data_IF_230391559109
#
_entry.id   IF_230391559109
#
_cell.length_a   1.000
_cell.length_b   1.000
_cell.length_c   1.000
_cell.angle_alpha   90.00
_cell.angle_beta   90.00
_cell.angle_gamma   90.00
#
_symmetry.space_group_name_H-M   'P 1'
#
loop_
_entity.id
_entity.type
_entity.pdbx_description
1 polymer ?
#
# COMPACT_ATOMS: atom_id res chain seq x y z
N UNK A 1 22.35 -24.55 -17.44
CA UNK A 1 21.34 -23.50 -16.79
C UNK A 1 22.47 -22.81 -15.55
N UNK A 2 22.45 -21.82 -15.76
CA UNK A 2 23.14 -20.62 -15.19
C UNK A 2 22.47 -20.55 -13.82
N UNK A 3 23.02 -21.07 -12.71
CA UNK A 3 22.34 -20.29 -11.24
C UNK A 3 21.87 -18.84 -10.75
N UNK A 4 20.86 -18.98 -11.06
CA UNK A 4 19.68 -17.48 -11.20
C UNK A 4 20.02 -17.35 -9.46
N UNK A 5 21.29 -16.35 -8.95
CA UNK A 5 21.13 -16.23 -7.92
C UNK A 5 20.16 -15.94 -7.13
N UNK A 6 19.69 -16.79 -6.47
CA UNK A 6 18.81 -16.17 -5.64
C UNK A 6 18.81 -15.30 -4.31
N UNK A 7 18.11 -14.37 -4.92
CA UNK A 7 18.08 -12.86 -4.00
C UNK A 7 17.65 -13.31 -2.33
N UNK A 8 18.32 -12.87 -1.32
CA UNK A 8 18.15 -13.09 0.20
C UNK A 8 16.77 -13.32 0.43
N UNK A 9 16.15 -13.61 1.33
CA UNK A 9 14.69 -13.69 1.84
C UNK A 9 14.66 -13.11 3.08
N UNK A 10 14.26 -11.63 3.54
CA UNK A 10 14.04 -11.55 4.99
C UNK A 10 12.58 -11.15 5.51
N UNK A 11 12.45 -11.33 6.67
CA UNK A 11 10.89 -11.52 6.91
C UNK A 11 11.33 -10.47 8.68
N UNK A 12 10.48 -9.58 8.23
CA UNK A 12 9.72 -8.62 9.26
C UNK A 12 8.66 -8.88 9.83
N UNK A 13 8.82 -8.62 11.48
CA UNK A 13 7.38 -9.31 12.19
C UNK A 13 7.42 -8.86 13.39
N UNK A 14 6.23 -8.11 13.35
CA UNK A 14 5.73 -7.34 14.69
C UNK A 14 5.00 -8.14 15.60
N UNK A 15 4.47 -8.01 16.50
CA UNK A 15 3.64 -8.46 17.36
C UNK A 15 3.06 -7.87 18.51
N UNK A 16 2.05 -7.54 19.16
CA UNK A 16 1.49 -6.81 19.84
C UNK A 16 1.32 -7.76 21.21
N UNK A 17 1.80 -7.90 22.57
CA UNK A 17 1.98 -8.79 23.87
C UNK A 17 1.68 -7.91 24.94
N UNK A 18 0.28 -7.60 25.68
CA UNK A 18 0.39 -6.64 26.72
C UNK A 18 0.45 -4.97 26.05
N UNK A 19 1.01 -4.54 26.57
CA UNK A 19 1.61 -3.41 26.38
C UNK A 19 2.84 -3.03 25.72
N UNK A 20 3.30 -3.98 24.87
CA UNK A 20 4.34 -3.98 24.47
C UNK A 20 4.58 -4.44 22.97
N UNK A 21 5.16 -3.78 22.18
CA UNK A 21 5.15 -4.43 20.80
C UNK A 21 6.27 -5.26 20.26
N UNK A 22 6.71 -6.45 20.00
CA UNK A 22 7.74 -7.24 19.84
C UNK A 22 8.16 -7.58 18.57
N UNK A 23 9.43 -6.50 17.89
CA UNK A 23 9.90 -6.90 16.55
C UNK A 23 10.74 -7.85 16.49
N UNK A 24 10.89 -8.59 15.25
CA UNK A 24 11.47 -9.44 14.79
C UNK A 24 12.42 -9.22 13.30
N UNK A 25 13.71 -9.75 13.06
CA UNK A 25 14.08 -9.29 12.17
C UNK A 25 14.87 -10.54 11.48
N UNK A 26 14.64 -11.32 10.55
CA UNK A 26 15.22 -12.69 10.17
C UNK A 26 15.84 -13.11 9.06
N UNK A 27 16.61 -13.41 8.25
CA UNK A 27 17.13 -13.93 7.25
C UNK A 27 16.48 -15.56 6.90
N UNK A 28 15.58 -15.87 5.72
CA UNK A 28 15.06 -16.84 5.57
C UNK A 28 16.36 -17.92 5.49
N UNK A 29 16.45 -19.63 5.81
CA UNK A 29 17.43 -19.80 5.76
C UNK A 29 18.54 -19.94 6.45
N UNK A 30 18.64 -19.15 7.54
CA UNK A 30 20.10 -18.88 8.10
C UNK A 30 19.18 -18.41 9.62
N UNK A 31 19.30 -19.79 10.57
CA UNK A 31 18.46 -19.05 11.76
C UNK A 31 19.35 -17.97 13.23
N UNK A 32 20.77 -18.23 12.48
CA UNK A 32 21.76 -16.97 12.99
C UNK A 32 21.66 -16.17 13.17
N UNK A 33 21.12 -15.38 12.05
CA UNK A 33 20.75 -14.20 11.43
C UNK A 33 19.31 -13.83 11.42
N UNK A 34 19.17 -13.69 13.27
CA UNK A 34 17.59 -13.49 13.76
C UNK A 34 18.17 -12.23 14.62
N UNK A 35 17.38 -11.11 14.78
CA UNK A 35 17.37 -10.09 15.96
C UNK A 35 16.49 -9.56 16.21
N UNK A 36 16.03 -9.41 17.58
CA UNK A 36 14.91 -9.08 17.70
C UNK A 36 14.81 -7.59 18.61
N UNK A 37 13.68 -6.88 19.24
CA UNK A 37 13.76 -5.70 20.01
C UNK A 37 12.58 -5.79 20.42
N UNK A 38 11.91 -4.52 21.45
CA UNK A 38 10.93 -3.91 21.76
C UNK A 38 10.65 -2.88 21.36
N UNK A 39 9.42 -2.56 20.98
CA UNK A 39 9.18 -1.01 20.70
C UNK A 39 8.10 -0.74 21.86
N UNK A 40 8.51 0.24 22.85
CA UNK A 40 7.77 0.45 24.07
C UNK A 40 6.51 1.33 23.72
N UNK A 41 5.67 1.62 24.79
CA UNK A 41 4.18 2.18 24.62
C UNK A 41 4.32 3.16 24.13
N UNK A 42 4.97 3.99 24.65
CA UNK A 42 5.02 5.46 25.10
C UNK A 42 5.56 5.64 23.17
N UNK A 43 6.64 5.23 22.53
CA UNK A 43 7.52 5.30 21.42
C UNK A 43 6.22 4.88 19.98
N UNK A 44 5.62 3.54 20.58
CA UNK A 44 4.84 3.27 19.78
C UNK A 44 3.24 4.17 19.65
N UNK A 45 3.10 4.70 20.59
CA UNK A 45 1.97 5.91 20.47
C UNK A 45 2.26 7.42 19.21
N UNK A 46 3.79 7.34 20.00
CA UNK A 46 4.43 8.75 19.24
C UNK A 46 4.23 8.24 17.42
N UNK A 47 5.10 6.94 17.05
CA UNK A 47 4.88 6.50 15.92
C UNK A 47 3.24 6.53 14.96
N UNK A 48 2.91 6.33 15.90
CA UNK A 48 1.22 6.15 15.48
C UNK A 48 0.40 7.19 15.50
N UNK A 49 1.25 8.35 16.02
CA UNK A 49 0.28 9.94 16.06
C UNK A 49 1.18 10.69 14.69
N UNK A 50 2.27 10.45 14.51
CA UNK A 50 3.41 10.39 13.48
C UNK A 50 2.62 10.05 11.79
N UNK A 51 2.16 8.71 12.28
CA UNK A 51 1.33 8.17 10.94
C UNK A 51 0.08 9.18 10.66
N UNK A 52 -0.53 9.07 11.92
CA UNK A 52 -1.90 9.95 11.78
C UNK A 52 -1.81 11.28 10.95
N UNK A 53 -0.84 12.19 11.88
CA UNK A 53 -0.81 13.52 11.23
C UNK A 53 -0.95 13.29 9.93
N UNK A 54 0.09 12.90 9.25
CA UNK A 54 0.65 12.43 7.84
C UNK A 54 -0.24 12.25 7.05
N UNK A 55 -1.33 11.75 7.34
CA UNK A 55 -2.06 10.65 6.56
C UNK A 55 -3.47 11.40 6.39
N UNK A 56 -4.11 11.41 4.52
CA UNK A 56 -4.87 12.15 4.22
C UNK A 56 -6.73 11.47 5.22
N UNK A 57 -6.44 10.99 5.69
CA UNK A 57 -7.81 11.03 6.32
C UNK A 57 -8.22 12.18 7.83
N UNK A 58 -9.36 12.39 8.19
CA UNK A 58 -9.67 13.05 9.13
C UNK A 58 -8.86 12.97 10.19
N UNK A 59 -8.66 13.92 11.04
CA UNK A 59 -8.66 13.57 12.45
C UNK A 59 -9.04 14.28 14.15
N UNK A 60 -9.75 13.68 14.46
CA UNK A 60 -10.48 14.73 15.07
C UNK A 60 -11.78 15.21 14.95
N UNK A 61 -11.54 16.22 14.74
CA UNK A 61 -13.20 17.16 14.06
C UNK A 61 -12.96 17.61 12.81
N UNK A 62 -11.72 17.57 12.51
CA UNK A 62 -11.16 17.84 10.65
C UNK A 62 -12.55 16.90 9.66
N UNK A 63 -13.00 18.31 8.87
CA UNK A 63 -13.56 17.69 7.85
C UNK A 63 -12.78 16.86 6.84
N UNK A 64 -13.12 16.33 5.52
CA UNK A 64 -12.33 15.52 4.75
C UNK A 64 -11.24 16.73 3.90
N UNK A 65 -12.48 17.91 3.93
CA UNK A 65 -10.75 19.22 3.27
C UNK A 65 -10.05 20.12 3.90
N UNK A 66 -10.44 19.64 5.74
CA UNK A 66 -9.33 20.14 6.26
C UNK A 66 -8.14 18.82 6.32
N UNK A 67 -8.76 17.62 6.20
CA UNK A 67 -7.23 16.35 6.19
C UNK A 67 -6.89 16.86 4.81
N UNK A 68 -7.36 16.38 3.78
CA UNK A 68 -6.14 17.00 2.25
C UNK A 68 -5.77 18.03 2.19
N UNK A 69 -5.96 19.04 2.79
CA UNK A 69 -5.51 20.64 3.30
C UNK A 69 -4.12 20.15 3.53
N UNK A 70 -4.33 19.73 5.25
CA UNK A 70 -3.40 19.10 5.97
C UNK A 70 -2.26 18.31 5.29
N UNK A 71 -2.50 17.15 4.74
CA UNK A 71 -1.89 16.17 3.72
C UNK A 71 -1.21 16.89 2.66
N UNK A 72 -1.58 17.63 2.03
CA UNK A 72 -0.96 18.41 0.85
C UNK A 72 -0.37 19.33 0.73
N UNK A 73 -0.46 20.34 1.90
CA UNK A 73 -0.18 21.44 2.32
C UNK A 73 0.78 22.11 3.37
N UNK A 74 0.54 21.26 4.46
CA UNK A 74 1.37 21.16 6.02
C UNK A 74 1.61 20.43 6.36
N UNK A 75 1.50 18.97 5.84
CA UNK A 75 1.30 18.07 6.87
C UNK A 75 3.22 16.85 6.73
N UNK A 76 3.43 16.25 7.43
CA UNK A 76 4.10 15.09 6.67
C UNK A 76 4.65 14.66 5.91
N UNK A 77 3.79 14.56 5.20
CA UNK A 77 4.14 14.27 3.46
C UNK A 77 3.96 15.42 2.69
N UNK A 78 3.48 16.82 2.90
CA UNK A 78 3.41 18.06 1.91
C UNK A 78 5.14 18.15 1.53
N UNK A 79 5.83 18.02 1.79
CA UNK A 79 7.32 18.48 1.49
C UNK A 79 8.54 17.29 1.46
N UNK A 80 9.29 17.85 0.50
CA UNK A 80 10.43 16.62 0.75
C UNK A 80 11.27 16.48 2.46
N UNK A 81 11.36 18.09 2.44
CA UNK A 81 12.12 18.23 3.69
C UNK A 81 11.23 17.67 5.36
N UNK A 82 9.88 17.98 4.85
CA UNK A 82 8.53 17.69 6.52
C UNK A 82 8.87 15.87 5.96
N UNK A 83 8.98 15.45 5.02
CA UNK A 83 8.63 14.42 4.58
C UNK A 83 10.35 13.19 5.74
N UNK A 84 10.95 13.54 5.09
CA UNK A 84 12.47 13.43 5.80
C UNK A 84 12.53 13.71 6.83
N UNK A 85 11.85 13.89 7.81
CA UNK A 85 11.53 14.11 9.22
C UNK A 85 10.58 13.16 9.45
N UNK A 86 9.38 13.21 8.75
CA UNK A 86 8.78 11.37 9.19
C UNK A 86 9.39 10.18 9.34
N UNK A 87 9.83 9.90 7.99
CA UNK A 87 10.48 8.86 7.67
C UNK A 87 12.16 8.59 8.27
N UNK A 88 12.61 9.78 8.91
CA UNK A 88 13.85 9.01 9.94
C UNK A 88 12.98 9.02 11.37
N UNK A 89 12.30 9.71 11.85
CA UNK A 89 11.52 9.19 13.04
C UNK A 89 10.92 7.73 12.86
N UNK A 90 9.74 7.28 11.97
CA UNK A 90 9.70 6.00 11.78
C UNK A 90 10.73 5.47 11.85
N UNK A 91 11.94 5.22 11.55
CA UNK A 91 13.34 4.62 11.08
C UNK A 91 13.66 4.54 12.75
N UNK A 92 13.82 5.08 13.62
CA UNK A 92 14.13 5.85 14.67
C UNK A 92 13.27 4.58 15.93
N UNK A 93 12.17 4.94 15.70
CA UNK A 93 10.80 4.68 16.76
C UNK A 93 10.71 2.80 16.21
N UNK A 94 10.28 2.35 15.05
CA UNK A 94 9.73 1.13 14.99
C UNK A 94 11.16 -0.02 14.67
N UNK A 95 12.01 0.40 14.04
CA UNK A 95 13.48 -0.37 13.79
C UNK A 95 14.65 0.01 14.63
N UNK A 96 15.17 -1.27 15.46
CA UNK A 96 16.26 -0.96 16.20
C UNK A 96 17.90 -1.09 15.24
N UNK A 97 18.68 -0.57 16.24
CA UNK A 97 19.63 -0.75 15.53
C UNK A 97 21.01 -1.66 14.90
N UNK A 98 20.14 -2.97 15.25
CA UNK A 98 20.57 -4.12 14.80
C UNK A 98 19.94 -4.95 13.62
N UNK A 99 18.98 -4.36 13.48
CA UNK A 99 17.01 -4.61 12.46
C UNK A 99 17.95 -3.88 11.36
N UNK A 100 18.54 -2.66 11.26
CA UNK A 100 19.18 -2.03 10.48
C UNK A 100 20.56 -2.23 9.79
N UNK A 101 21.01 -2.23 10.86
CA UNK A 101 22.82 -3.49 10.54
C UNK A 101 22.05 -4.92 9.54
N UNK A 102 21.35 -5.41 9.78
CA UNK A 102 20.99 -6.68 9.78
C UNK A 102 20.87 -6.37 7.96
N UNK A 103 19.37 -5.48 7.63
CA UNK A 103 19.07 -5.24 6.39
C UNK A 103 20.16 -4.70 5.26
N UNK A 104 21.12 -3.87 5.77
CA UNK A 104 22.23 -3.51 5.20
C UNK A 104 23.00 -4.21 5.05
N UNK A 105 23.89 -5.27 5.36
CA UNK A 105 24.21 -6.64 5.13
C UNK A 105 23.38 -7.55 4.51
N UNK A 106 22.38 -7.36 4.10
CA UNK A 106 21.56 -8.33 3.14
C UNK A 106 21.39 -6.79 1.81
N UNK A 107 21.88 -5.50 1.93
CA UNK A 107 21.59 -4.98 0.67
C UNK A 107 23.05 -5.36 -0.60
N UNK A 108 22.18 -5.09 -1.98
CA UNK A 108 23.13 -5.74 -3.00
C UNK A 108 22.39 -6.01 -4.00
N UNK A 109 22.95 -6.96 -5.16
CA UNK A 109 22.33 -6.84 -6.15
C UNK A 109 22.62 -8.52 -6.92
N UNK A 110 21.71 -9.74 -6.85
CA UNK A 110 20.14 -9.04 -6.92
C UNK A 110 19.51 -8.63 -5.33
N UNK A 111 18.88 -7.62 -5.59
CA UNK A 111 18.13 -7.23 -4.42
C UNK A 111 17.20 -7.85 -3.52
N UNK A 112 17.73 -8.21 -1.86
CA UNK A 112 17.20 -8.70 -0.97
C UNK A 112 15.46 -8.52 -1.14
N UNK A 113 14.98 -9.57 -0.45
CA UNK A 113 13.35 -9.11 -0.58
C UNK A 113 12.28 -9.26 0.75
N UNK A 114 12.41 -8.26 1.27
CA UNK A 114 12.04 -8.09 2.74
C UNK A 114 10.50 -8.31 2.64
N UNK A 115 9.66 -9.50 3.63
CA UNK A 115 8.61 -9.46 3.70
C UNK A 115 8.76 -8.70 5.03
N UNK A 116 7.40 -8.29 5.14
CA UNK A 116 6.58 -7.23 6.51
C UNK A 116 5.89 -7.86 6.93
N UNK A 117 5.34 -8.11 8.21
CA UNK A 117 4.36 -8.65 9.09
C UNK A 117 3.93 -8.30 10.01
N UNK A 118 3.05 -6.82 9.98
CA UNK A 118 3.24 -5.66 10.82
C UNK A 118 1.72 -6.25 11.74
N UNK A 119 1.85 -5.55 12.98
CA UNK A 119 0.93 -5.89 13.87
C UNK A 119 -0.16 -4.99 13.67
N UNK A 120 -1.33 -5.13 14.18
CA UNK A 120 -2.73 -4.22 14.03
C UNK A 120 -2.50 -2.79 13.93
N UNK A 121 -2.04 -2.60 14.85
CA UNK A 121 -1.78 -0.73 15.40
C UNK A 121 -0.86 -0.44 13.76
N UNK A 122 0.54 -1.29 13.65
CA UNK A 122 1.60 -1.20 12.82
C UNK A 122 0.98 -1.14 11.12
N UNK A 123 -0.72 -1.46 10.59
CA UNK A 123 -0.49 -2.22 9.42
C UNK A 123 -0.83 -0.61 8.16
N UNK A 124 -0.79 0.28 8.94
CA UNK A 124 -0.47 1.56 7.91
C UNK A 124 0.44 2.47 7.83
N UNK A 125 1.70 1.67 8.66
CA UNK A 125 3.15 1.90 8.38
C UNK A 125 3.60 2.26 7.15
N UNK A 126 4.20 3.26 6.52
CA UNK A 126 4.60 3.16 5.27
C UNK A 126 6.20 2.56 4.95
N UNK A 127 6.37 1.18 5.21
CA UNK A 127 7.42 0.64 5.33
C UNK A 127 8.56 1.32 4.17
N UNK A 128 8.53 1.39 3.13
CA UNK A 128 8.85 1.57 2.25
C UNK A 128 9.84 3.17 2.47
N UNK A 129 9.05 3.76 3.76
CA UNK A 129 9.57 5.01 3.36
C UNK A 129 10.56 5.36 4.70
N UNK A 130 10.63 4.23 5.53
CA UNK A 130 11.48 4.39 6.58
C UNK A 130 12.65 4.23 6.28
N UNK A 131 13.28 5.99 6.78
CA UNK A 131 14.74 6.42 6.41
C UNK A 131 15.89 5.71 7.51
N UNK A 132 16.89 5.09 6.86
CA UNK A 132 17.95 4.44 7.61
C UNK A 132 18.64 5.57 8.73
N UNK A 133 18.53 5.54 10.24
CA UNK A 133 18.68 6.53 10.85
C UNK A 133 20.60 6.48 10.94
N UNK A 134 21.30 7.65 10.23
CA UNK A 134 22.76 7.33 10.92
C UNK A 134 23.26 7.98 11.87
N UNK A 135 22.47 8.69 12.92
CA UNK A 135 22.60 9.07 14.25
C UNK A 135 20.81 8.58 14.61
N UNK A 136 20.75 8.48 15.89
CA UNK A 136 20.06 8.16 16.88
C UNK A 136 19.72 9.21 17.96
N UNK A 137 18.54 10.06 18.69
CA UNK A 137 18.41 9.81 19.79
C UNK A 137 19.49 9.16 20.90
N UNK A 138 19.85 10.51 22.02
CA UNK A 138 20.38 9.85 23.23
C UNK A 138 19.47 8.65 23.94
N UNK A 139 20.11 7.63 24.03
CA UNK A 139 19.20 6.40 24.80
C UNK A 139 18.40 7.06 26.04
N UNK A 140 19.27 7.42 26.88
CA UNK A 140 19.00 8.09 28.05
C UNK A 140 17.88 8.90 28.19
N UNK A 141 18.20 9.74 27.29
CA UNK A 141 16.62 10.62 26.64
C UNK A 141 15.67 10.39 26.22
N UNK A 142 15.58 8.80 25.49
CA UNK A 142 14.48 8.38 24.98
C UNK A 142 13.95 8.02 26.27
N UNK A 143 14.58 6.99 26.83
CA UNK A 143 14.09 6.53 28.23
C UNK A 143 13.59 7.58 29.48
N UNK A 144 13.88 8.59 29.67
CA UNK A 144 13.56 9.55 30.40
C UNK A 144 12.19 10.13 29.32
N UNK A 145 11.96 10.16 28.23
CA UNK A 145 10.64 10.71 27.55
C UNK A 145 9.92 9.42 27.86
N UNK A 146 10.05 8.33 27.31
CA UNK A 146 8.98 7.02 27.50
C UNK A 146 8.62 7.21 29.23
N UNK A 147 9.63 7.24 29.98
CA UNK A 147 9.11 7.62 31.91
C UNK A 147 8.14 8.78 32.04
N UNK A 148 8.37 9.59 31.18
CA UNK A 148 7.67 10.74 31.66
C UNK A 148 5.96 10.39 30.56
N UNK A 149 5.83 10.13 29.92
CA UNK A 149 4.66 9.76 29.37
C UNK A 149 3.64 8.37 29.41
N UNK A 150 4.46 8.06 31.08
CA UNK A 150 3.38 6.76 31.50
C UNK A 150 3.17 7.73 32.91
N UNK A 151 1.53 7.86 32.82
CA UNK A 151 0.75 8.67 33.47
C UNK A 151 -0.26 8.18 34.10
N UNK A 152 -1.11 8.29 35.23
CA UNK A 152 -1.87 8.27 36.20
C UNK A 152 -3.43 7.53 35.81
N UNK A 153 -3.12 8.39 34.25
CA UNK A 153 -4.03 8.34 33.68
C UNK A 153 -4.08 7.49 32.43
N UNK A 154 -3.18 6.98 32.36
CA UNK A 154 -2.42 5.73 31.32
C UNK A 154 -1.66 6.37 29.65
N UNK A 155 -1.03 6.01 29.26
CA UNK A 155 -0.05 5.95 28.62
C UNK A 155 -0.29 6.73 27.27
N UNK A 156 0.71 7.73 27.30
CA UNK A 156 0.68 8.77 26.39
C UNK A 156 1.99 8.72 24.92
N UNK A 157 1.88 9.46 23.76
CA UNK A 157 3.11 9.33 23.04
C UNK A 157 3.88 10.76 23.77
N UNK A 158 5.59 9.51 23.64
CA UNK A 158 6.27 9.88 23.58
C UNK A 158 6.99 11.42 23.37
N UNK A 159 7.24 12.13 24.20
CA UNK A 159 7.82 13.68 23.82
C UNK A 159 9.10 13.89 23.40
N UNK A 160 9.42 13.54 22.11
CA UNK A 160 11.17 13.50 21.84
C UNK A 160 11.57 14.24 21.04
N UNK A 161 13.15 14.90 21.36
CA UNK A 161 13.64 16.13 20.97
C UNK A 161 14.24 15.64 20.00
N UNK A 162 13.96 15.73 18.53
CA UNK A 162 14.66 15.33 17.54
C UNK A 162 15.70 16.05 16.86
N UNK A 163 17.08 15.73 16.67
CA UNK A 163 17.66 15.83 15.59
C UNK A 163 17.05 16.54 14.22
N UNK A 164 18.16 17.55 13.28
CA UNK A 164 17.82 17.73 12.59
C UNK A 164 18.12 16.75 11.21
N UNK A 165 16.94 16.56 10.75
CA UNK A 165 17.03 15.28 9.97
C UNK A 165 17.92 15.22 8.65
N UNK A 166 18.25 16.13 8.00
CA UNK A 166 18.99 16.66 6.67
C UNK A 166 20.67 16.30 7.55
N UNK A 167 20.97 16.34 9.03
CA UNK A 167 21.99 15.56 9.83
C UNK A 167 21.99 14.33 10.40
N UNK A 168 20.90 13.80 10.66
CA UNK A 168 20.68 12.59 11.35
C UNK A 168 20.48 11.07 10.77
N UNK A 169 20.28 11.43 8.89
CA UNK A 169 20.02 10.65 8.22
C UNK A 169 20.60 11.22 6.89
N UNK A 170 20.67 10.13 6.20
CA UNK A 170 21.78 10.23 4.74
C UNK A 170 20.92 10.45 3.78
N UNK A 171 18.99 10.38 4.59
CA UNK A 171 18.11 9.83 3.07
C UNK A 171 17.85 8.59 2.86
N UNK A 172 18.99 7.83 2.87
CA UNK A 172 18.60 6.29 2.85
C UNK A 172 17.44 5.40 3.16
N UNK A 173 16.34 5.02 2.06
CA UNK A 173 14.70 4.48 2.41
C UNK A 173 15.00 3.17 2.89
N UNK A 174 14.37 2.65 3.17
CA UNK A 174 13.91 0.94 3.40
C UNK A 174 13.86 0.44 2.43
N UNK A 175 13.42 0.91 0.90
CA UNK A 175 13.28 0.28 0.04
C UNK A 175 14.30 0.86 -1.00
N UNK A 176 15.46 1.51 -0.46
CA UNK A 176 16.63 1.68 -1.33
C UNK A 176 17.51 0.12 -0.83
N UNK A 177 17.22 -0.29 0.14
CA UNK A 177 17.97 -1.42 0.26
C UNK A 177 17.82 -2.54 0.30
N UNK A 178 16.29 -2.96 0.35
CA UNK A 178 15.91 -3.98 -0.20
C UNK A 178 13.92 -3.96 -0.88
N UNK A 179 13.57 -4.78 -1.62
CA UNK A 179 12.71 -4.45 -2.48
C UNK A 179 11.28 -5.11 -1.11
N UNK A 180 10.65 -4.48 -0.93
CA UNK A 180 9.98 -4.52 0.49
C UNK A 180 8.27 -4.77 -0.10
N UNK A 181 8.00 -5.69 0.54
CA UNK A 181 6.84 -6.68 0.30
C UNK A 181 5.99 -6.99 1.69
N UNK A 182 4.33 -6.94 1.40
CA UNK A 182 3.81 -7.36 2.79
C UNK A 182 3.72 -9.18 2.66
N UNK A 183 4.23 -9.92 3.79
CA UNK A 183 3.41 -10.87 4.24
C UNK A 183 1.68 -11.36 3.82
N UNK A 184 1.20 -11.82 3.37
CA UNK A 184 -0.13 -11.98 4.26
C UNK A 184 -0.26 -12.99 5.66
N UNK A 185 -1.25 -12.82 5.99
CA UNK A 185 -1.50 -13.46 7.57
C UNK A 185 -0.98 -15.27 7.43
N UNK A 186 -0.44 -15.33 7.71
CA UNK A 186 0.04 -16.95 8.18
C UNK A 186 -1.02 -18.07 8.35
N UNK A 187 -2.26 -17.92 8.32
CA UNK A 187 -3.44 -18.56 8.15
C UNK A 187 -3.70 -18.42 7.05
N UNK A 188 -3.73 -17.35 6.23
CA UNK A 188 -3.90 -17.44 5.22
C UNK A 188 -3.02 -18.15 3.60
N UNK A 189 -1.49 -17.85 4.13
CA UNK A 189 -0.48 -18.47 2.95
C UNK A 189 -0.85 -20.27 3.51
N UNK A 190 -1.07 -20.64 4.70
CA UNK A 190 -0.92 -22.05 4.73
C UNK A 190 -2.85 -22.65 4.57
N UNK A 191 -3.33 -21.74 4.09
CA UNK A 191 -4.96 -22.35 3.68
C UNK A 191 -4.38 -23.05 2.89
N UNK A 192 -5.88 -24.17 1.94
CA UNK A 192 -5.93 -24.96 0.58
C UNK A 192 -6.45 -24.09 0.01
N UNK A 193 -6.10 -23.71 -1.25
CA UNK A 193 -6.46 -22.82 -2.39
C UNK A 193 -6.29 -23.19 -3.40
N UNK A 194 -6.89 -22.78 -4.55
CA UNK A 194 -6.94 -23.09 -5.87
C UNK A 194 -5.60 -22.63 -6.48
N UNK A 195 -4.46 -23.00 -7.13
CA UNK A 195 -3.20 -22.66 -7.44
C UNK A 195 -3.36 -22.02 -8.88
N UNK A 196 -3.51 -21.11 -9.05
CA UNK A 196 -2.83 -20.02 -10.37
C UNK A 196 -2.04 -19.43 -10.67
N UNK A 197 -1.13 -20.18 -11.74
CA UNK A 197 0.54 -19.26 -11.63
C UNK A 197 -0.31 -18.38 -12.69
N UNK A 198 0.89 -17.02 -12.55
CA UNK A 198 1.04 -15.90 -13.30
C UNK A 198 1.36 -16.80 -14.99
N UNK A 199 2.42 -17.56 -14.49
CA UNK A 199 3.19 -18.86 -16.20
C UNK A 199 2.27 -19.49 -17.08
N UNK A 200 0.99 -19.86 -16.42
CA UNK A 200 -0.44 -20.05 -17.13
C UNK A 200 -1.13 -19.25 -18.01
N UNK A 201 -1.16 -17.80 -17.06
CA UNK A 201 -2.30 -16.83 -17.32
C UNK A 201 -1.50 -15.69 -18.05
N UNK A 202 -0.21 -15.24 -17.79
CA UNK A 202 0.56 -14.16 -18.97
C UNK A 202 -0.10 -14.49 -20.20
N UNK A 203 -0.57 -14.86 -20.73
CA UNK A 203 -1.09 -14.78 -22.19
C UNK A 203 -2.49 -14.55 -22.45
N UNK A 204 -3.05 -14.25 -21.51
CA UNK A 204 -4.27 -14.09 -21.16
C UNK A 204 -4.95 -12.59 -21.12
N UNK A 205 -6.02 -12.54 -21.40
CA UNK A 205 -6.69 -10.81 -21.31
C UNK A 205 -6.21 -10.38 -19.86
N UNK A 206 -6.62 -8.80 -19.50
CA UNK A 206 -6.02 -8.17 -18.26
C UNK A 206 -7.45 -7.98 -18.12
N UNK A 207 -7.87 -8.24 -17.02
CA UNK A 207 -9.89 -8.02 -16.40
C UNK A 207 -9.68 -5.90 -15.77
N UNK A 208 -10.01 -4.92 -16.16
CA UNK A 208 -10.08 -3.48 -16.41
C UNK A 208 -11.89 -3.09 -15.30
N UNK A 209 -11.44 -2.94 -13.85
CA UNK A 209 -12.78 -3.03 -13.22
C UNK A 209 -12.34 -1.08 -13.00
N UNK A 210 -12.72 -0.04 -13.63
CA UNK A 210 -12.27 1.47 -13.71
C UNK A 210 -13.52 2.29 -13.15
N UNK A 211 -13.09 3.11 -12.20
CA UNK A 211 -14.07 3.38 -11.23
C UNK A 211 -15.50 3.12 -11.57
N UNK A 212 -15.92 2.18 -11.31
CA UNK A 212 -17.41 2.01 -11.39
C UNK A 212 -18.64 2.41 -10.70
N UNK A 213 -19.60 2.66 -11.55
CA UNK A 213 -20.66 3.92 -11.53
C UNK A 213 -21.60 3.53 -10.41
N UNK A 214 -21.66 4.05 -8.67
CA UNK A 214 -22.04 3.37 -7.96
C UNK A 214 -24.10 3.94 -8.13
N UNK A 215 -24.38 3.34 -7.61
CA UNK A 215 -26.04 4.20 -8.30
C UNK A 215 -26.45 4.76 -7.17
N UNK A 216 -27.03 5.37 -7.19
CA UNK A 216 -27.76 6.73 -6.50
C UNK A 216 -26.53 7.92 -6.33
N UNK A 217 -25.35 7.61 -6.69
CA UNK A 217 -23.83 8.42 -6.53
C UNK A 217 -23.93 9.59 -7.44
N UNK A 218 -23.54 10.85 -7.12
CA UNK A 218 -23.25 11.79 -8.19
C UNK A 218 -21.65 11.92 -8.21
N UNK A 219 -21.32 12.39 -9.13
CA UNK A 219 -19.99 12.66 -9.95
C UNK A 219 -19.44 12.85 -8.83
N UNK A 220 -19.56 14.14 -7.61
CA UNK A 220 -19.01 15.28 -7.02
C UNK A 220 -19.58 14.77 -5.57
N UNK A 221 -20.11 13.67 -5.21
CA UNK A 221 -20.66 12.99 -4.32
C UNK A 221 -19.33 12.16 -3.58
N UNK A 222 -19.75 12.15 -2.47
CA UNK A 222 -18.59 10.86 -1.22
C UNK A 222 -17.76 9.31 -1.96
N UNK A 223 -18.84 9.04 -3.20
CA UNK A 223 -18.87 7.99 -4.35
C UNK A 223 -19.04 8.09 -5.23
N UNK A 224 -18.41 9.08 -5.59
CA UNK A 224 -18.39 9.96 -7.09
C UNK A 224 -17.23 9.65 -7.89
N UNK A 225 -16.79 10.13 -8.93
CA UNK A 225 -15.43 9.56 -9.43
C UNK A 225 -14.05 10.02 -8.70
N UNK A 226 -13.72 8.78 -8.83
CA UNK A 226 -12.29 8.87 -8.43
C UNK A 226 -11.34 9.29 -9.68
N UNK A 227 -11.29 9.04 -11.03
CA UNK A 227 -10.76 9.50 -12.05
C UNK A 227 -11.00 10.78 -12.81
N UNK A 228 -12.20 11.23 -12.44
CA UNK A 228 -12.68 12.34 -12.86
C UNK A 228 -13.73 11.74 -14.45
N UNK A 229 -13.88 13.03 -14.87
CA UNK A 229 -15.03 12.73 -16.22
C UNK A 229 -13.90 11.37 -16.90
N UNK A 230 -14.64 11.13 -17.79
CA UNK A 230 -14.36 10.03 -18.75
C UNK A 230 -13.72 10.73 -19.94
N UNK A 231 -12.46 10.47 -20.14
CA UNK A 231 -11.57 11.32 -21.35
C UNK A 231 -10.55 10.70 -22.59
N UNK A 232 -11.17 10.61 -23.58
CA UNK A 232 -9.88 9.92 -24.66
C UNK A 232 -8.36 10.19 -24.28
N UNK A 233 -8.28 11.78 -24.08
CA UNK A 233 -6.85 12.55 -23.94
C UNK A 233 -6.44 12.18 -22.57
N UNK A 234 -6.82 11.67 -21.53
CA UNK A 234 -6.30 11.12 -20.12
C UNK A 234 -4.95 10.22 -20.68
N UNK A 235 -4.03 10.48 -19.46
CA UNK A 235 -3.15 9.18 -19.52
C UNK A 235 -3.19 8.02 -19.69
N UNK A 236 -4.20 7.60 -18.51
CA UNK A 236 -4.94 6.19 -18.30
C UNK A 236 -5.98 5.60 -19.09
N UNK A 237 -6.34 6.56 -20.33
CA UNK A 237 -7.39 6.15 -21.64
C UNK A 237 -6.37 5.58 -22.71
N UNK A 238 -5.37 6.65 -22.91
CA UNK A 238 -4.18 6.38 -23.83
C UNK A 238 -3.33 5.54 -23.54
N UNK A 239 -3.05 4.51 -22.27
CA UNK A 239 -2.27 3.62 -21.19
C UNK A 239 -2.94 2.86 -21.91
N UNK A 240 -4.53 2.79 -22.13
CA UNK A 240 -5.72 1.10 -22.06
C UNK A 240 -6.05 0.96 -23.56
N UNK A 241 -5.74 2.31 -24.45
CA UNK A 241 -6.24 2.20 -25.71
C UNK A 241 -5.59 0.94 -26.45
N UNK A 242 -4.41 0.71 -26.95
CA UNK A 242 -3.78 0.10 -27.41
C UNK A 242 -3.98 -1.67 -27.05
N UNK A 243 -4.13 -1.98 -25.97
CA UNK A 243 -4.69 -3.17 -25.90
C UNK A 243 -6.17 -3.41 -25.97
N UNK A 244 -6.75 -2.23 -25.89
CA UNK A 244 -8.26 -2.48 -26.51
C UNK A 244 -8.25 -2.63 -28.05
N UNK A 245 -7.71 -1.63 -28.74
CA UNK A 245 -7.39 -2.22 -30.24
C UNK A 245 -6.97 -3.70 -30.85
N UNK A 246 -5.67 -3.97 -29.58
CA UNK A 246 -5.93 -5.72 -29.93
C UNK A 246 -6.71 -6.72 -29.07
N UNK A 247 -7.54 -6.24 -28.59
CA UNK A 247 -8.79 -7.17 -27.73
C UNK A 247 -7.59 -7.61 -26.54
N UNK A 248 -6.92 -7.67 -26.25
CA UNK A 248 -6.18 -7.77 -24.62
C UNK A 248 -7.05 -7.59 -23.70
N UNK A 249 -7.95 -6.94 -23.70
CA UNK A 249 -8.56 -6.70 -22.51
C UNK A 249 -10.05 -6.93 -22.32
N UNK A 250 -10.36 -6.71 -21.04
CA UNK A 250 -11.94 -7.41 -20.48
C UNK A 250 -12.51 -6.28 -19.60
N UNK A 251 -13.51 -5.68 -20.33
CA UNK A 251 -14.88 -6.29 -21.17
C UNK A 251 -13.88 -6.09 -22.43
N UNK A 252 -14.63 -6.39 -23.37
CA UNK A 252 -14.45 -5.81 -24.89
C UNK A 252 -14.96 -4.47 -25.02
N UNK A 253 -14.86 -4.34 -25.38
CA UNK A 253 -15.34 -2.14 -25.68
C UNK A 253 -14.70 -1.85 -26.75
N UNK A 254 -15.32 -0.93 -27.49
CA UNK A 254 -15.56 -0.53 -28.49
C UNK A 254 -14.19 0.60 -28.39
N UNK A 255 -14.19 1.43 -27.53
CA UNK A 255 -13.00 2.74 -27.30
C UNK A 255 -12.69 2.44 -25.82
N UNK A 256 -11.65 3.01 -25.51
CA UNK A 256 -11.15 3.04 -24.12
C UNK A 256 -12.29 3.72 -23.04
N UNK A 257 -12.71 4.90 -23.67
CA UNK A 257 -13.30 5.34 -22.44
C UNK A 257 -14.64 4.58 -22.07
N UNK A 258 -15.27 3.51 -22.98
CA UNK A 258 -16.28 2.50 -22.80
C UNK A 258 -16.06 1.74 -21.22
N UNK A 259 -14.43 2.08 -20.86
CA UNK A 259 -13.97 1.11 -19.31
C UNK A 259 -14.21 1.72 -18.43
N UNK A 260 -14.58 2.96 -18.64
CA UNK A 260 -14.73 4.16 -16.66
C UNK A 260 -15.78 4.31 -16.81
N UNK A 261 -16.65 4.62 -15.85
CA UNK A 261 -17.77 4.47 -15.06
C UNK A 261 -19.15 3.78 -15.64
N UNK A 262 -18.59 2.39 -15.88
CA UNK A 262 -19.16 1.29 -16.44
C UNK A 262 -21.06 1.22 -15.08
N UNK A 263 -21.87 1.12 -15.46
CA UNK A 263 -23.09 0.77 -15.23
C UNK A 263 -24.02 -0.27 -14.83
N UNK A 264 -22.74 -1.39 -15.31
CA UNK A 264 -23.40 -2.69 -15.57
C UNK A 264 -22.54 -3.99 -15.04
N UNK A 265 -21.05 -3.42 -14.26
CA UNK A 265 -20.19 -3.61 -13.73
C UNK A 265 -20.52 -4.47 -12.55
N UNK A 266 -21.51 -5.13 -12.08
CA UNK A 266 -21.86 -5.57 -10.87
C UNK A 266 -21.30 -7.08 -10.50
N UNK A 267 -21.93 -7.70 -9.38
CA UNK A 267 -21.08 -8.96 -8.77
C UNK A 267 -21.21 -10.07 -9.67
N UNK A 268 -22.56 -9.64 -10.78
CA UNK A 268 -22.55 -10.99 -11.63
C UNK A 268 -21.39 -10.66 -12.91
N UNK A 269 -21.63 -9.30 -13.45
CA UNK A 269 -21.04 -9.04 -13.81
C UNK A 269 -19.43 -9.79 -14.30
N UNK A 270 -18.75 -9.17 -12.83
CA UNK A 270 -17.49 -9.63 -12.08
C UNK A 270 -17.31 -11.29 -12.23
N UNK A 271 -18.45 -11.27 -11.64
CA UNK A 271 -18.47 -13.26 -12.05
C UNK A 271 -17.97 -13.75 -13.28
N UNK A 272 -18.79 -13.34 -14.00
CA UNK A 272 -18.69 -13.70 -15.38
C UNK A 272 -17.78 -13.12 -16.07
N UNK A 273 -17.04 -11.65 -15.91
CA UNK A 273 -15.39 -11.53 -16.32
C UNK A 273 -14.80 -12.74 -15.80
N UNK A 274 -14.65 -12.87 -14.34
CA UNK A 274 -13.56 -13.92 -13.53
C UNK A 274 -13.26 -15.28 -14.47
N UNK A 275 -14.49 -16.08 -15.02
CA UNK A 275 -15.14 -16.90 -15.38
C UNK A 275 -13.87 -17.20 -16.90
N UNK A 276 -14.12 -16.16 -17.45
CA UNK A 276 -13.15 -15.53 -18.57
C UNK A 276 -11.77 -16.62 -18.68
N UNK A 277 -11.35 -16.44 -17.20
CA UNK A 277 -10.14 -16.94 -16.98
C UNK A 277 -9.02 -15.47 -17.48
N UNK A 278 -9.18 -14.29 -16.98
CA UNK A 278 -8.02 -13.00 -17.00
C UNK A 278 -6.50 -13.40 -16.65
N UNK A 279 -5.36 -13.04 -17.21
CA UNK A 279 -4.12 -13.08 -16.89
C UNK A 279 -4.20 -12.11 -15.09
N UNK A 280 -4.72 -11.03 -14.95
CA UNK A 280 -4.58 -10.35 -13.99
C UNK A 280 -5.78 -9.29 -13.85
N UNK A 281 -6.69 -8.91 -12.81
CA UNK A 281 -7.56 -8.06 -12.48
C UNK A 281 -6.96 -6.46 -11.77
N UNK A 282 -7.35 -5.62 -12.35
CA UNK A 282 -7.14 -4.06 -12.09
C UNK A 282 -8.58 -3.69 -11.45
N UNK A 283 -8.33 -3.33 -10.57
CA UNK A 283 -9.80 -2.52 -9.84
C UNK A 283 -9.18 -1.40 -9.57
N UNK A 284 -10.00 -0.38 -9.88
CA UNK A 284 -9.76 1.09 -8.94
C UNK A 284 -11.24 1.80 -9.49
N UNK A 285 -11.27 2.15 -8.13
CA UNK A 285 -12.65 2.53 -7.43
C UNK A 285 -12.62 3.00 -5.86
N UNK A 286 -14.05 2.80 -5.63
CA UNK A 286 -14.33 2.95 -3.97
C UNK A 286 -14.20 1.90 -3.10
N UNK A 287 -13.78 1.64 -2.21
CA UNK A 287 -13.65 0.99 -1.15
C UNK A 287 -14.40 1.38 0.15
N UNK A 288 -14.90 0.56 0.90
CA UNK A 288 -15.59 0.41 2.23
C UNK A 288 -14.30 -0.46 3.41
N UNK A 289 -13.72 0.44 4.17
CA UNK A 289 -12.48 -0.10 5.13
C UNK A 289 -13.86 -0.74 6.37
N UNK A 290 -13.49 -1.67 6.64
CA UNK A 290 -13.81 -2.62 7.34
C UNK A 290 -13.91 -1.65 9.10
N UNK A 291 -15.04 -1.47 9.67
CA UNK A 291 -15.10 -1.06 10.88
C UNK A 291 -14.39 -1.72 12.36
N UNK A 292 -14.47 -1.38 13.26
CA UNK A 292 -14.23 -2.17 14.41
C UNK A 292 -14.69 -3.55 14.62
N UNK A 293 -13.66 -4.44 14.64
CA UNK A 293 -14.48 -5.78 14.56
C UNK A 293 -13.92 -6.89 13.95
N UNK A 294 -14.27 -6.46 11.99
CA UNK A 294 -14.22 -7.37 11.30
C UNK A 294 -13.63 -7.24 10.11
N UNK A 295 -12.62 -7.62 9.57
CA UNK A 295 -11.87 -7.51 8.23
C UNK A 295 -12.63 -7.89 7.34
N UNK A 296 -13.44 -9.18 7.90
CA UNK A 296 -14.07 -9.62 5.96
C UNK A 296 -15.17 -8.95 5.69
N UNK A 297 -15.96 -7.22 6.15
CA UNK A 297 -16.54 -6.14 5.67
C UNK A 297 -15.78 -5.41 5.22
N UNK A 298 -14.78 -5.42 5.06
CA UNK A 298 -14.25 -4.62 3.64
C UNK A 298 -14.52 -4.85 2.84
N UNK A 299 -14.79 -3.33 1.81
CA UNK A 299 -15.91 -4.12 0.61
C UNK A 299 -15.03 -3.11 -0.66
N UNK A 300 -15.61 -3.69 -1.74
CA UNK A 300 -15.56 -2.40 -2.99
C UNK A 300 -16.79 -2.46 -3.73
N UNK A 301 -16.79 -0.78 -4.07
CA UNK A 301 -17.91 -0.72 -4.72
C UNK A 301 -18.02 -1.01 -6.32
N UNK A 302 -19.04 -1.67 -6.45
CA UNK A 302 -19.50 -2.02 -7.61
C UNK A 302 -20.77 -1.29 -8.52
N UNK A 303 -21.18 -1.35 -9.46
CA UNK A 303 -22.16 -0.84 -10.15
C UNK A 303 -23.46 -1.25 -9.58
N UNK A 304 -23.68 -1.25 -8.34
CA UNK A 304 -24.87 -2.17 -7.87
C UNK A 304 -24.95 -1.50 -5.93
N UNK A 305 -26.11 -1.44 -5.75
CA UNK A 305 -26.34 -0.95 -4.29
C UNK A 305 -25.53 -1.49 -3.24
N UNK A 306 -25.55 -2.67 -2.73
CA UNK A 306 -24.60 -3.26 -1.91
C UNK A 306 -23.35 -3.99 -2.24
N UNK A 307 -22.02 -3.06 -1.38
CA UNK A 307 -20.61 -3.74 -1.41
C UNK A 307 -20.56 -4.52 -1.75
N UNK A 308 -19.42 -4.92 -2.38
CA UNK A 308 -18.93 -6.24 -2.60
C UNK A 308 -18.06 -6.60 -1.54
N UNK A 309 -18.26 -7.29 -0.50
CA UNK A 309 -17.57 -7.42 0.71
C UNK A 309 -16.77 -8.70 0.42
N UNK A 310 -15.17 -8.47 1.46
CA UNK A 310 -14.43 -9.91 1.50
C UNK A 310 -15.09 -10.96 2.20
N UNK A 311 -16.10 -11.21 2.38
CA UNK A 311 -16.90 -12.72 2.99
C UNK A 311 -17.66 -12.78 1.73
N UNK A 312 -17.86 -11.69 0.87
CA UNK A 312 -19.37 -12.15 -0.19
C UNK A 312 -17.93 -13.05 -1.38
N UNK A 313 -16.77 -12.50 -1.41
CA UNK A 313 -15.50 -12.84 -2.95
C UNK A 313 -15.45 -14.79 -1.79
N UNK A 314 -15.34 -14.76 -0.81
CA UNK A 314 -15.35 -15.95 -0.44
C UNK A 314 -16.11 -16.88 -0.24
N UNK A 315 -17.65 -16.26 -0.20
CA UNK A 315 -18.84 -17.23 -0.30
C UNK A 315 -18.61 -17.42 -2.06
N UNK A 316 -18.59 -16.68 -2.94
CA UNK A 316 -18.37 -16.52 -4.51
C UNK A 316 -17.90 -17.43 -4.98
N UNK A 317 -16.84 -18.16 -4.27
CA UNK A 317 -15.97 -18.75 -4.69
C UNK A 317 -14.77 -18.88 -5.84
N UNK A 318 -15.41 -17.65 -6.29
CA UNK A 318 -14.71 -16.67 -7.42
C UNK A 318 -13.41 -17.07 -7.94
N UNK A 319 -13.22 -17.04 -9.40
CA UNK A 319 -11.79 -17.61 -10.00
C UNK A 319 -11.26 -16.53 -9.81
N UNK A 320 -10.23 -15.98 -9.03
CA UNK A 320 -9.16 -15.08 -9.01
C UNK A 320 -8.41 -15.03 -9.75
N UNK A 321 -7.79 -14.05 -10.32
CA UNK A 321 -6.48 -14.72 -11.33
C UNK A 321 -5.45 -14.55 -10.35
N UNK A 322 -3.86 -14.75 -11.00
CA UNK A 322 -2.88 -14.85 -10.16
C UNK A 322 -2.24 -13.36 -10.07
N UNK A 323 -2.61 -12.66 -10.17
CA UNK A 323 -2.40 -11.22 -9.65
C UNK A 323 -3.32 -10.43 -9.89
N UNK A 324 -3.82 -9.41 -8.76
CA UNK A 324 -5.14 -9.02 -8.66
C UNK A 324 -4.08 -7.33 -7.80
N UNK A 325 -4.72 -6.26 -8.26
CA UNK A 325 -4.66 -4.59 -8.48
C UNK A 325 -6.13 -4.20 -7.53
N UNK A 326 -5.70 -3.85 -6.15
CA UNK A 326 -7.30 -3.03 -5.48
C UNK A 326 -6.83 -1.79 -5.44
N UNK A 327 -6.82 -1.01 -6.26
CA UNK A 327 -6.59 0.74 -6.19
C UNK A 327 -7.82 1.36 -5.38
N UNK A 328 -7.89 1.39 -4.33
CA UNK A 328 -9.42 1.48 -3.82
C UNK A 328 -8.62 1.77 -2.16
N UNK A 329 -9.75 2.86 -1.67
CA UNK A 329 -9.21 3.69 -0.12
C UNK A 329 -8.97 2.15 0.92
N UNK A 330 -7.62 1.90 1.53
CA UNK A 330 -7.52 1.01 2.63
C UNK A 330 -7.88 -0.33 2.39
N UNK A 331 -7.67 -0.78 0.57
CA UNK A 331 -8.12 -2.35 0.38
C UNK A 331 -7.59 -2.97 1.18
N UNK A 332 -6.07 -2.93 1.55
CA UNK A 332 -4.83 -3.54 2.37
C UNK A 332 -5.02 -3.52 3.83
N UNK A 333 -5.92 -3.52 4.02
CA UNK A 333 -5.84 -3.15 5.28
C UNK A 333 -6.20 -4.16 6.67
N UNK A 334 -5.83 -5.45 5.79
CA UNK A 334 -6.29 -6.86 6.25
C UNK A 334 -5.37 -7.23 7.85
N UNK A 335 -4.53 -6.16 7.95
CA UNK A 335 -3.51 -6.42 8.92
C UNK A 335 -4.58 -5.62 10.70
N UNK A 336 -5.37 -4.65 10.23
CA UNK A 336 -5.90 -3.79 11.15
C UNK A 336 -6.66 -4.56 12.02
N UNK A 337 -6.65 -6.19 11.76
CA UNK A 337 -7.56 -6.35 12.61
C UNK A 337 -6.85 -8.08 13.51
N UNK A 338 -7.33 -8.28 14.24
CA UNK A 338 -7.15 -9.86 14.88
C UNK A 338 -7.37 -11.11 13.92
N UNK A 339 -8.54 -10.76 12.93
CA UNK A 339 -9.12 -11.66 11.95
C UNK A 339 -8.62 -11.18 10.63
N UNK A 340 -7.52 -11.20 10.14
CA UNK A 340 -6.65 -10.55 9.09
C UNK A 340 -7.46 -11.17 7.95
N UNK A 341 -8.60 -11.48 7.41
CA UNK A 341 -9.64 -12.51 6.19
C UNK A 341 -10.19 -10.54 5.51
N UNK A 342 -9.71 -9.99 5.02
CA UNK A 342 -9.99 -8.80 4.24
C UNK A 342 -9.74 -9.48 2.90
N UNK A 343 -9.95 -7.99 1.83
CA UNK A 343 -10.26 -8.31 0.70
C UNK A 343 -8.61 -8.87 0.17
N UNK A 344 -7.56 -8.83 0.82
CA UNK A 344 -6.27 -9.27 0.20
C UNK A 344 -6.50 -10.60 0.46
N UNK A 345 -6.59 -10.74 1.54
CA UNK A 345 -6.93 -12.23 1.96
C UNK A 345 -7.94 -13.09 1.21
N UNK A 346 -9.18 -12.50 1.01
CA UNK A 346 -9.74 -12.45 0.05
C UNK A 346 -9.50 -13.13 -1.41
N UNK A 347 -9.03 -12.12 -1.92
CA UNK A 347 -8.00 -12.42 -3.30
C UNK A 347 -7.11 -13.80 -3.21
N UNK A 348 -6.15 -13.98 -1.98
CA UNK A 348 -5.13 -14.50 -1.64
C UNK A 348 -5.81 -16.51 -1.93
N UNK A 349 -6.87 -16.12 -1.17
CA UNK A 349 -7.62 -17.54 -0.84
C UNK A 349 -8.74 -18.13 -2.43
N UNK A 350 -9.05 -17.22 -2.98
CA UNK A 350 -9.29 -16.91 -4.29
C UNK A 350 -8.69 -17.64 -5.69
N UNK A 351 -7.32 -17.71 -5.05
CA UNK A 351 -6.15 -18.35 -6.46
C UNK A 351 -5.27 -17.24 -6.54
N UNK A 352 -5.28 -15.61 -5.86
CA UNK A 352 -4.20 -14.91 -6.44
C UNK A 352 -2.80 -14.92 -5.56
N UNK A 353 -1.88 -14.87 -6.67
CA UNK A 353 -0.52 -15.17 -5.57
C UNK A 353 0.59 -13.78 -5.64
N UNK A 354 -0.23 -12.60 -6.01
CA UNK A 354 0.41 -11.24 -5.95
C UNK A 354 -0.76 -10.32 -5.99
N UNK A 355 -0.78 -9.98 -4.55
CA UNK A 355 -1.88 -8.15 -4.43
C UNK A 355 -0.88 -7.39 -4.11
N UNK A 356 -1.64 -6.48 -5.16
CA UNK A 356 -0.97 -5.04 -4.67
C UNK A 356 -2.37 -4.07 -4.26
N UNK A 357 -2.30 -3.45 -3.36
CA UNK A 357 -3.28 -2.81 -2.24
C UNK A 357 -2.39 -1.53 -2.22
N UNK A 358 -3.73 -0.82 -1.32
CA UNK A 358 -3.31 0.58 -0.80
C UNK A 358 -3.54 0.83 0.85
N UNK A 359 -2.46 1.08 1.71
CA UNK A 359 -3.00 1.17 3.15
C UNK A 359 -3.46 2.22 3.88
N UNK A 360 -3.97 3.22 3.03
CA UNK A 360 -4.81 4.35 3.29
C UNK A 360 -5.61 4.72 1.93
N UNK A 361 -6.55 6.25 2.51
CA UNK A 361 -7.34 6.49 1.17
C UNK A 361 -6.12 7.37 0.35
N UNK A 362 -6.33 7.38 -0.76
CA UNK A 362 -5.95 7.96 -1.94
C UNK A 362 -6.98 8.90 -2.51
N UNK A 363 -6.38 10.44 -2.15
CA UNK A 363 -6.65 11.20 -2.62
C UNK A 363 -7.39 11.45 -4.31
N UNK A 364 -8.46 11.83 -4.63
CA UNK A 364 -8.84 11.88 -6.08
C UNK A 364 -8.46 12.44 -7.18
N UNK A 365 -8.52 12.11 -8.50
CA UNK A 365 -7.78 13.32 -9.45
C UNK A 365 -8.12 14.69 -8.70
N UNK A 366 -9.59 14.77 -8.31
CA UNK A 366 -10.20 16.22 -8.23
C UNK A 366 -9.69 16.59 -6.96
N UNK A 367 -9.41 15.74 -6.25
CA UNK A 367 -9.01 16.09 -4.60
C UNK A 367 -7.25 16.19 -4.77
N UNK A 368 -6.65 15.77 -5.61
CA UNK A 368 -5.41 16.71 -5.99
C UNK A 368 -5.42 17.59 -6.43
N UNK A 369 -6.15 18.11 -7.68
CA UNK A 369 -6.38 19.23 -8.63
C UNK A 369 -6.75 20.69 -7.66
N UNK A 370 -7.65 20.12 -6.56
CA UNK A 370 -8.06 21.31 -5.72
C UNK A 370 -7.44 21.30 -4.33
N UNK A 371 -6.67 20.50 -3.78
CA UNK A 371 -5.73 20.56 -2.58
C UNK A 371 -4.08 20.75 -3.01
N UNK A 372 -3.92 20.11 -3.60
CA UNK A 372 -2.45 20.79 -4.00
C UNK A 372 -2.42 21.63 -4.72
N UNK A 373 -2.35 22.82 -3.98
CA UNK A 373 -1.96 24.33 -4.15
C UNK A 373 -0.46 24.59 -4.78
N UNK A 374 -0.45 25.06 -6.16
CA UNK A 374 0.67 25.60 -6.86
C UNK A 374 1.00 24.32 -7.61
N UNK A 375 0.41 23.00 -7.66
CA UNK A 375 1.19 22.25 -8.51
C UNK A 375 1.19 23.00 -9.81
N UNK A 376 2.63 22.67 -9.93
CA UNK A 376 3.39 23.48 -11.05
C UNK A 376 2.91 23.10 -12.61
N UNK A 377 2.53 21.74 -12.89
CA UNK A 377 1.70 21.29 -14.40
C UNK A 377 0.45 20.81 -13.68
N UNK A 378 -0.61 21.71 -14.39
CA UNK A 378 -2.25 21.72 -14.03
C UNK A 378 -2.45 20.46 -14.80
N UNK A 379 -1.73 19.52 -15.64
CA UNK A 379 -2.28 18.44 -16.37
C UNK A 379 -1.58 17.15 -15.33
N UNK A 380 -1.05 17.23 -14.20
CA UNK A 380 -0.23 16.00 -13.51
C UNK A 380 -1.47 15.64 -12.85
N UNK A 381 -1.56 14.57 -12.78
CA UNK A 381 -2.10 13.22 -12.64
C UNK A 381 -1.92 11.87 -11.77
N UNK A 382 -1.26 11.98 -10.25
CA UNK A 382 -0.92 11.42 -9.35
C UNK A 382 -1.96 9.87 -9.61
N UNK A 383 -2.70 10.09 -9.32
CA UNK A 383 -3.24 8.89 -9.21
C UNK A 383 -3.43 8.14 -10.57
N UNK A 384 -3.87 8.65 -11.94
CA UNK A 384 -3.39 7.50 -13.72
C UNK A 384 -2.06 7.71 -13.28
N UNK A 385 -0.94 8.44 -12.70
CA UNK A 385 0.03 7.73 -13.14
C UNK A 385 0.62 6.04 -12.17
N UNK A 386 -0.20 6.81 -10.74
CA UNK A 386 0.29 5.26 -9.55
C UNK A 386 -1.38 3.75 -10.61
N UNK A 387 -2.00 4.31 -11.16
CA UNK A 387 -2.49 3.28 -11.51
C UNK A 387 -1.56 2.62 -12.98
N UNK A 388 -1.63 3.40 -13.76
CA UNK A 388 -0.82 3.22 -14.71
C UNK A 388 0.80 2.56 -14.32
N UNK A 389 1.12 2.51 -13.31
CA UNK A 389 2.58 2.54 -12.97
C UNK A 389 2.32 0.69 -12.55
N UNK A 390 0.83 1.01 -11.61
CA UNK A 390 0.79 -1.02 -10.94
C UNK A 390 0.38 -1.75 -12.30
N UNK A 391 -0.19 -1.67 -12.79
CA UNK A 391 -0.85 -2.07 -14.38
C UNK A 391 0.43 -2.73 -15.37
N UNK A 392 1.20 -1.55 -15.34
CA UNK A 392 2.76 -1.88 -16.15
C UNK A 392 3.55 -2.74 -15.20
N UNK A 393 3.56 -3.19 -13.53
CA UNK A 393 4.40 -4.08 -12.97
C UNK A 393 3.68 -5.34 -12.84
N UNK A 394 2.58 -4.85 -13.22
CA UNK A 394 1.74 -6.18 -12.99
C UNK A 394 1.39 -7.23 -14.02
N UNK A 395 2.44 -6.77 -15.66
CA UNK A 395 2.75 -7.10 -16.40
C UNK A 395 4.03 -8.06 -16.22
N UNK A 396 4.84 -7.67 -15.49
CA UNK A 396 6.44 -7.91 -15.21
C UNK A 396 6.36 -9.06 -14.51
N UNK A 397 7.53 -10.08 -15.43
CA UNK A 397 7.93 -11.47 -14.63
C UNK A 397 7.72 -11.07 -12.72
N UNK A 398 8.41 -10.40 -12.38
CA UNK A 398 8.45 -10.17 -10.74
C UNK A 398 7.70 -8.79 -10.97
N UNK A 399 6.23 -8.83 -10.16
CA UNK A 399 5.51 -7.86 -10.65
C UNK A 399 5.70 -6.72 -9.18
N UNK A 400 6.05 -7.18 -7.77
CA UNK A 400 5.87 -6.68 -6.95
C UNK A 400 7.97 -5.96 -6.48
N UNK A 401 8.64 -6.41 -6.94
CA UNK A 401 10.20 -5.95 -7.42
C UNK A 401 9.54 -4.67 -8.28
N UNK A 402 8.84 -4.83 -9.39
CA UNK A 402 8.57 -3.70 -10.25
C UNK A 402 7.99 -2.45 -9.93
N UNK A 403 6.90 -3.16 -8.87
CA UNK A 403 6.44 -2.15 -8.27
C UNK A 403 7.36 -1.33 -7.37
N UNK A 404 8.18 -1.88 -6.37
CA UNK A 404 9.34 -1.18 -5.83
C UNK A 404 10.21 -0.60 -6.63
N UNK A 405 10.44 -0.91 -7.74
CA UNK A 405 11.28 0.01 -8.53
C UNK A 405 10.79 1.37 -8.98
N UNK A 406 9.07 1.64 -9.39
CA UNK A 406 8.30 2.78 -9.62
C UNK A 406 8.51 3.42 -8.63
N UNK A 407 8.26 3.00 -7.07
CA UNK A 407 8.82 3.39 -5.95
C UNK A 407 9.85 4.42 -5.90
N UNK A 408 10.69 3.30 -5.92
CA UNK A 408 12.09 4.23 -5.90
C UNK A 408 12.66 5.58 -6.64
N UNK A 409 11.70 5.03 -8.19
CA UNK A 409 11.59 6.28 -9.14
C UNK A 409 11.24 7.49 -9.04
N UNK A 410 9.52 7.48 -7.71
CA UNK A 410 8.86 8.47 -7.50
C UNK A 410 9.73 8.85 -6.26
N UNK A 411 9.66 8.37 -5.67
CA UNK A 411 11.31 8.91 -4.44
C UNK A 411 12.00 9.56 -4.91
N UNK A 412 13.14 9.25 -6.03
CA UNK A 412 13.87 10.51 -6.51
C UNK A 412 12.88 11.41 -7.34
N UNK A 413 12.17 11.20 -8.13
CA UNK A 413 10.93 12.72 -8.42
C UNK A 413 11.05 13.73 -7.10
N UNK A 414 10.24 12.98 -6.41
CA UNK A 414 9.71 13.63 -5.21
C UNK A 414 11.34 14.46 -4.44
N UNK A 415 11.78 13.46 -4.60
CA UNK A 415 13.49 14.61 -3.58
C UNK A 415 14.14 15.46 -4.60
N UNK A 416 14.15 15.49 -5.78
CA UNK A 416 14.29 16.46 -6.99
C UNK A 416 13.49 17.49 -6.68
N UNK A 417 12.59 17.63 -6.30
CA UNK A 417 11.20 18.66 -6.06
C UNK A 417 10.27 18.54 -6.90
N UNK A 418 10.16 17.47 -8.03
CA UNK A 418 8.45 17.09 -8.34
C UNK A 418 7.54 16.45 -6.99
N UNK A 419 6.77 17.70 -7.06
CA UNK A 419 5.87 17.72 -5.79
C UNK A 419 4.37 16.89 -6.65
N UNK A 420 4.58 16.36 -7.70
CA UNK A 420 3.18 15.22 -8.48
C UNK A 420 4.00 13.83 -7.77
N UNK A 421 4.97 13.97 -7.47
CA UNK A 421 5.75 12.50 -7.27
C UNK A 421 5.33 12.29 -5.84
N UNK A 422 4.39 12.98 -5.07
CA UNK A 422 3.83 12.95 -3.68
C UNK A 422 3.73 11.39 -2.42
N UNK A 423 4.54 11.42 -1.73
CA UNK A 423 4.32 9.99 -1.27
C UNK A 423 3.12 9.36 -0.89
N UNK A 424 2.04 10.33 -0.66
CA UNK A 424 0.73 10.07 -0.54
C UNK A 424 -0.23 9.25 -1.74
N UNK A 425 0.63 8.99 -2.46
CA UNK A 425 0.20 8.23 -3.31
C UNK A 425 1.25 6.77 -3.48
N UNK A 426 1.94 6.84 -3.93
CA UNK A 426 3.07 5.78 -4.38
C UNK A 426 3.57 5.03 -2.93
N UNK A 427 3.74 5.61 -1.78
CA UNK A 427 3.86 5.05 -0.68
C UNK A 427 2.81 4.12 0.06
N UNK A 428 1.31 4.64 -0.31
CA UNK A 428 0.49 3.91 -0.09
C UNK A 428 0.44 2.22 -0.51
N UNK A 429 0.84 2.18 -1.85
CA UNK A 429 1.32 0.84 -2.69
C UNK A 429 2.01 -0.19 -1.66
N UNK A 430 1.31 -1.31 -1.24
CA UNK A 430 1.83 -2.29 -0.62
C UNK A 430 1.17 -3.72 -1.21
N UNK A 431 2.77 -4.76 -1.63
CA UNK A 431 2.38 -5.05 -2.32
C UNK A 431 2.47 -7.13 -1.44
N UNK A 432 1.55 -7.87 -1.45
CA UNK A 432 1.05 -9.40 -0.75
C UNK A 432 1.56 -9.79 -1.42
N UNK A 433 2.77 -11.03 -1.31
CA UNK A 433 3.00 -11.78 -2.09
C UNK A 433 3.20 -13.48 -1.01
N UNK A 434 2.64 -14.23 -2.69
CA UNK A 434 3.23 -15.94 -1.78
C UNK A 434 3.60 -16.74 -2.87
N UNK A 435 3.68 -18.22 -2.68
CA UNK A 435 4.31 -19.21 -3.56
C UNK A 435 5.56 -18.55 -4.35
N UNK A 436 6.15 -17.60 -4.00
CA UNK A 436 7.45 -17.49 -4.24
C UNK A 436 6.96 -16.48 -5.28
N UNK A 437 6.14 -15.30 -5.48
CA UNK A 437 6.12 -14.78 -6.29
C UNK A 437 6.79 -13.34 -5.78
N UNK A 438 7.21 -12.65 -6.23
CA UNK A 438 8.05 -11.66 -6.00
C UNK A 438 7.77 -10.17 -7.03
#
# INVERSE_FOLDING_TARGET
MGDVAVSATLVLRFADVGTATYGSLRVVGEPASTVTWVVEEPLLLAALTDVDDALPEPIAEETVADALRRAFAEGPLARPDAELGLAYRLGVLLLSQAAWDLVEACAGEPRAALFVAPSARLARVPWTLLAFPRRRPDADALAAACTAAVTFAGTVPARIAWDDPGTATDGTRLLELVDVLMAPPANIVNASRPHRSWASRAGAPRLLVLDPRVPHQRADSALGSVLGRPDPDTALARHVAEDVGRGTVLPEVRSAVELFRRVDADRHWLAAMLERGPARLLYVGHATAAEAGSADRAAVHLAEERPLTAADLLALDLPIPPRVALLACASGGDYRFDEATGLVAAAVLGGAQLVTATLWSLPTTAGYRRFAAGAADPAADPMGELIIAVDVAHDADHAGRAVNRWQREALRRWRSGDEAASPLYWAALATFAVDGAR
#
